data_IF_275166365180
#
_entry.id   IF_275166365180
#
_cell.length_a   1.000
_cell.length_b   1.000
_cell.length_c   1.000
_cell.angle_alpha   90.00
_cell.angle_beta   90.00
_cell.angle_gamma   90.00
#
_symmetry.space_group_name_H-M   'P 1'
#
loop_
_entity.id
_entity.type
_entity.pdbx_description
1 polymer ?
#
# COMPACT_ATOMS: atom_id res chain seq x y z
N UNK A 1 -6.01 22.98 -49.56
CA UNK A 1 -5.64 23.14 -47.86
C UNK A 1 -4.46 21.99 -48.19
N UNK A 2 -3.77 22.30 -46.79
CA UNK A 2 -1.90 21.81 -47.39
C UNK A 2 -1.79 20.15 -46.12
N UNK A 3 -1.38 19.46 -46.93
CA UNK A 3 -1.26 17.89 -46.15
C UNK A 3 -0.52 17.98 -44.98
N UNK A 4 0.03 19.41 -44.46
CA UNK A 4 0.76 19.68 -42.98
C UNK A 4 0.11 19.72 -42.33
N UNK A 5 -1.52 20.18 -42.32
CA UNK A 5 -2.40 20.60 -41.23
C UNK A 5 -3.13 18.80 -40.56
N UNK A 6 -3.13 17.98 -41.58
CA UNK A 6 -3.35 17.01 -41.16
C UNK A 6 -2.34 16.13 -40.56
N UNK A 7 -1.12 16.38 -40.69
CA UNK A 7 -0.17 15.57 -40.01
C UNK A 7 -0.37 15.73 -38.88
N UNK A 8 -0.31 17.19 -38.53
CA UNK A 8 -0.24 17.56 -37.08
C UNK A 8 -1.29 17.47 -36.24
N UNK A 9 -2.28 17.17 -36.51
CA UNK A 9 -3.70 16.43 -36.45
C UNK A 9 -3.64 15.29 -35.50
N UNK A 10 -3.33 14.45 -36.39
CA UNK A 10 -2.96 13.02 -36.44
C UNK A 10 -1.92 12.67 -35.10
N UNK A 11 -0.58 13.74 -35.07
CA UNK A 11 0.44 13.45 -34.03
C UNK A 11 -0.29 13.51 -32.86
N UNK A 12 -1.25 14.78 -32.55
CA UNK A 12 -1.27 15.25 -31.12
C UNK A 12 -2.92 14.15 -30.81
N UNK A 13 -3.47 13.61 -31.53
CA UNK A 13 -4.38 12.24 -31.17
C UNK A 13 -3.77 11.10 -30.62
N UNK A 14 -2.35 11.02 -31.29
CA UNK A 14 -1.71 9.73 -30.76
C UNK A 14 -1.10 10.13 -29.32
N UNK A 15 -0.36 10.75 -29.22
CA UNK A 15 0.35 11.62 -27.56
C UNK A 15 -1.07 11.58 -27.19
N UNK A 16 -2.08 11.55 -26.99
CA UNK A 16 -3.32 12.07 -25.97
C UNK A 16 -3.64 10.30 -25.40
N UNK A 17 -3.55 9.47 -26.41
CA UNK A 17 -4.04 7.72 -25.94
C UNK A 17 -2.53 7.39 -25.41
N UNK A 18 -1.79 7.56 -25.05
CA UNK A 18 -0.61 6.92 -24.57
C UNK A 18 -0.18 7.83 -23.13
N UNK A 19 -1.17 8.85 -22.78
CA UNK A 19 -0.94 9.23 -21.24
C UNK A 19 -2.55 8.71 -20.53
N UNK A 20 -2.99 7.97 -20.99
CA UNK A 20 -3.83 7.47 -20.06
C UNK A 20 -3.77 6.62 -19.18
N UNK A 21 -2.63 5.41 -19.51
CA UNK A 21 -2.88 4.14 -18.30
C UNK A 21 -2.11 4.52 -16.95
N UNK A 22 -1.19 5.33 -17.22
CA UNK A 22 -0.61 5.62 -15.74
C UNK A 22 -1.54 5.80 -14.83
N UNK A 23 -2.23 6.95 -15.07
CA UNK A 23 -3.15 7.97 -14.01
C UNK A 23 -4.20 7.08 -13.24
N UNK A 24 -4.41 6.19 -14.09
CA UNK A 24 -5.31 5.20 -13.23
C UNK A 24 -4.68 3.78 -12.23
N UNK A 25 -3.83 3.36 -12.96
CA UNK A 25 -2.88 2.51 -11.90
C UNK A 25 -2.57 3.64 -10.45
N UNK A 26 -2.00 4.57 -10.81
CA UNK A 26 -1.83 5.75 -9.55
C UNK A 26 -3.17 6.17 -8.76
N UNK A 27 -4.53 6.06 -9.08
CA UNK A 27 -5.33 5.93 -8.64
C UNK A 27 -6.11 5.02 -7.76
N UNK A 28 -5.51 3.32 -8.84
CA UNK A 28 -6.20 2.54 -7.23
C UNK A 28 -5.12 2.25 -6.86
N UNK A 29 -3.98 2.26 -6.70
CA UNK A 29 -2.97 2.15 -5.70
C UNK A 29 -3.14 3.27 -4.50
N UNK A 30 -3.56 4.20 -4.66
CA UNK A 30 -3.88 5.31 -3.57
C UNK A 30 -5.15 4.81 -3.10
N UNK A 31 -5.87 4.34 -3.55
CA UNK A 31 -7.63 3.77 -2.53
C UNK A 31 -6.88 2.37 -2.20
N UNK A 32 -6.28 1.73 -2.89
CA UNK A 32 -6.02 0.53 -1.88
C UNK A 32 -5.16 0.43 -0.77
N UNK A 33 -4.12 1.74 -0.84
CA UNK A 33 -3.10 1.88 0.60
C UNK A 33 -4.26 3.13 1.40
N UNK A 34 -5.19 3.62 1.37
CA UNK A 34 -6.27 4.06 1.70
C UNK A 34 -6.91 3.28 2.57
N UNK A 35 -7.53 2.02 2.07
CA UNK A 35 -8.05 0.30 2.45
C UNK A 35 -7.32 -0.17 3.76
N UNK A 36 -5.80 -0.11 3.17
CA UNK A 36 -4.79 -0.90 4.16
C UNK A 36 -4.81 0.11 5.26
N UNK A 37 -4.75 1.33 5.15
CA UNK A 37 -4.27 2.19 6.37
C UNK A 37 -5.52 1.70 7.55
N UNK A 38 -6.90 2.10 7.23
CA UNK A 38 -8.32 1.87 7.84
C UNK A 38 -8.39 0.35 8.22
N UNK A 39 -7.53 -0.59 7.53
CA UNK A 39 -7.50 -2.02 8.17
C UNK A 39 -6.15 -2.41 9.23
N UNK A 40 -5.54 -1.79 9.05
CA UNK A 40 -4.39 -1.38 10.02
C UNK A 40 -4.89 -0.87 11.25
N UNK A 41 -5.50 0.33 11.28
CA UNK A 41 -5.80 0.96 12.23
C UNK A 41 -7.02 0.60 12.89
N UNK A 42 -7.88 -0.27 12.33
CA UNK A 42 -8.89 -0.93 13.23
C UNK A 42 -8.23 -2.60 14.01
N UNK A 43 -7.34 -3.01 13.22
CA UNK A 43 -6.96 -4.43 13.65
C UNK A 43 -6.11 -4.38 14.60
N UNK A 44 -4.75 -3.48 14.17
CA UNK A 44 -3.71 -3.45 14.47
C UNK A 44 -3.46 -2.18 16.19
N UNK A 45 -4.34 -1.15 15.01
CA UNK A 45 -3.97 0.49 16.26
C UNK A 45 -3.67 0.21 17.24
N UNK A 46 -4.27 -0.41 17.68
CA UNK A 46 -4.96 -0.54 19.37
C UNK A 46 -3.20 -0.80 20.29
N UNK A 47 -2.56 -1.37 19.61
CA UNK A 47 -1.16 -1.68 19.79
C UNK A 47 -0.31 -1.19 19.36
N UNK A 48 0.05 -0.95 18.11
CA UNK A 48 1.11 -0.38 17.05
C UNK A 48 0.63 0.73 16.59
N UNK A 49 1.73 1.70 16.25
CA UNK A 49 1.86 2.87 15.31
C UNK A 49 2.14 2.74 14.53
N UNK A 50 0.66 3.00 13.52
CA UNK A 50 0.74 2.94 12.19
C UNK A 50 0.95 3.96 11.41
N UNK A 51 1.41 5.21 11.94
CA UNK A 51 1.63 6.07 10.90
C UNK A 51 2.98 6.13 10.70
N UNK A 52 3.87 6.89 9.88
CA UNK A 52 5.03 7.17 9.37
C UNK A 52 5.98 7.77 10.87
N UNK A 53 5.16 8.42 11.69
CA UNK A 53 5.63 8.70 13.06
C UNK A 53 4.96 8.42 13.92
N UNK A 54 5.51 8.79 14.99
CA UNK A 54 4.91 8.07 16.40
C UNK A 54 5.09 7.16 17.37
N UNK A 55 5.08 6.99 18.23
CA UNK A 55 5.05 5.49 19.20
C UNK A 55 4.31 5.05 19.32
N UNK A 56 4.24 3.75 19.57
CA UNK A 56 3.00 2.75 19.80
C UNK A 56 2.44 2.99 20.81
N UNK A 57 0.85 3.05 20.76
CA UNK A 57 0.13 2.86 22.11
C UNK A 57 0.73 1.42 23.42
N UNK A 58 1.14 0.38 22.61
CA UNK A 58 1.40 -0.63 23.37
C UNK A 58 2.92 -0.76 23.13
N UNK A 59 3.71 -0.52 24.56
CA UNK A 59 5.34 0.10 24.16
C UNK A 59 5.87 -1.23 23.89
N UNK A 60 5.10 -2.25 24.16
CA UNK A 60 6.27 -3.85 23.42
C UNK A 60 6.11 -4.17 22.21
N UNK A 61 5.03 -3.16 21.57
CA UNK A 61 4.60 -3.35 20.10
C UNK A 61 5.33 -2.23 19.38
N UNK A 62 5.70 -3.11 18.26
CA UNK A 62 7.06 -2.60 17.48
C UNK A 62 5.77 -1.23 16.18
N UNK A 63 6.52 -0.09 15.67
CA UNK A 63 5.77 0.57 15.13
C UNK A 63 5.56 -0.36 13.20
N UNK A 64 4.85 -0.19 13.02
CA UNK A 64 4.02 -1.00 11.60
C UNK A 64 5.41 -0.43 10.56
N UNK A 65 5.45 0.93 10.16
CA UNK A 65 7.47 1.11 9.52
C UNK A 65 8.44 0.34 10.25
N UNK A 66 8.86 -0.06 11.43
CA UNK A 66 9.82 -0.72 11.90
C UNK A 66 9.44 -2.55 11.50
N UNK A 67 8.01 -2.75 11.40
CA UNK A 67 7.84 -4.26 10.99
C UNK A 67 8.12 -4.64 9.67
N UNK A 68 7.57 -3.83 8.50
CA UNK A 68 7.84 -3.53 7.36
C UNK A 68 9.45 -3.04 6.94
N UNK A 69 9.75 -2.84 8.08
CA UNK A 69 11.86 -2.85 7.36
C UNK A 69 12.45 -3.81 7.64
N UNK A 70 12.10 -4.46 8.75
CA UNK A 70 12.40 -6.13 9.35
C UNK A 70 12.22 -7.03 8.05
N UNK A 71 11.13 -7.41 7.71
CA UNK A 71 11.00 -8.07 6.44
C UNK A 71 11.00 -7.93 5.15
N UNK A 72 11.28 -8.76 3.97
CA UNK A 72 10.94 -8.27 2.66
C UNK A 72 9.52 -8.24 2.35
N UNK A 73 9.34 -7.50 1.30
CA UNK A 73 7.51 -7.46 1.30
C UNK A 73 7.26 -8.89 0.77
N UNK A 74 7.73 -9.63 0.41
CA UNK A 74 7.33 -10.90 -0.09
C UNK A 74 7.03 -12.01 1.89
N UNK A 75 8.07 -11.78 2.38
CA UNK A 75 7.89 -12.88 3.62
C UNK A 75 6.51 -12.01 4.27
N UNK A 76 6.84 -10.52 4.68
CA UNK A 76 4.92 -9.92 5.83
C UNK A 76 3.71 -10.54 4.49
N UNK A 77 4.55 -10.59 3.36
CA UNK A 77 3.07 -10.81 2.36
C UNK A 77 2.57 -12.48 2.83
N UNK A 78 3.84 -13.14 2.99
CA UNK A 78 3.30 -14.40 3.48
C UNK A 78 2.01 -14.62 5.02
N UNK A 79 3.48 -13.93 5.71
CA UNK A 79 3.00 -13.95 7.25
C UNK A 79 1.81 -13.51 7.33
N UNK A 80 1.33 -12.37 6.50
CA UNK A 80 -0.14 -11.69 6.87
C UNK A 80 -1.34 -12.59 5.72
N UNK A 81 -1.17 -13.39 4.70
CA UNK A 81 -1.77 -14.35 4.45
C UNK A 81 -2.47 -15.61 5.27
N UNK A 82 -1.31 -15.95 6.08
CA UNK A 82 -0.89 -17.36 6.79
C UNK A 82 -1.71 -16.87 8.52
N UNK A 83 -2.32 -15.60 8.42
CA UNK A 83 -2.69 -15.26 9.37
C UNK A 83 -1.89 -14.92 11.14
N UNK A 84 -0.64 -14.33 10.43
CA UNK A 84 0.78 -14.26 11.46
C UNK A 84 0.57 -14.97 12.45
N UNK A 85 0.96 -15.42 12.53
CA UNK A 85 1.87 -16.56 14.07
C UNK A 85 2.37 -15.65 14.27
N UNK A 86 1.92 -15.06 15.43
CA UNK A 86 2.59 -13.73 16.43
C UNK A 86 3.13 -14.87 17.35
N UNK A 87 5.07 -14.75 17.70
CA UNK A 87 5.59 -15.13 18.63
C UNK A 87 4.85 -14.31 20.14
N UNK A 88 4.12 -13.46 20.43
CA UNK A 88 3.61 -13.04 21.44
C UNK A 88 1.99 -13.10 21.69
N UNK A 89 2.05 -13.97 23.06
CA UNK A 89 0.39 -14.65 23.48
C UNK A 89 -0.43 -13.28 22.97
N UNK A 90 -0.36 -11.73 23.48
CA UNK A 90 -1.12 -10.64 23.40
C UNK A 90 -1.42 -10.88 21.73
N UNK A 91 -0.37 -10.99 21.53
CA UNK A 91 -1.40 -10.48 19.64
C UNK A 91 -2.11 -11.21 19.17
N UNK A 92 -4.03 -11.02 18.84
CA UNK A 92 -4.80 -11.77 18.18
C UNK A 92 -4.28 -12.35 16.98
N UNK A 93 -4.84 -13.62 16.55
CA UNK A 93 -4.95 -13.91 15.14
C UNK A 93 -5.78 -13.38 14.63
N UNK A 94 -5.19 -12.82 13.39
CA UNK A 94 -6.03 -12.32 12.72
C UNK A 94 -6.23 -13.14 11.00
N UNK A 95 -7.36 -13.33 10.31
CA UNK A 95 -7.42 -13.87 9.20
C UNK A 95 -7.31 -12.83 8.19
N UNK A 96 -6.92 -12.49 7.48
CA UNK A 96 -6.94 -11.43 6.19
C UNK A 96 -7.36 -11.81 4.68
N UNK A 97 -8.62 -11.23 4.01
CA UNK A 97 -8.13 -11.77 2.59
C UNK A 97 -6.86 -11.04 2.01
N UNK A 98 -6.76 -12.44 0.45
CA UNK A 98 -5.51 -11.36 -0.24
C UNK A 98 -5.93 -9.84 -0.92
N UNK A 99 -7.38 -9.63 -0.77
CA UNK A 99 -7.54 -8.33 -1.12
C UNK A 99 -6.87 -7.32 0.03
N UNK A 100 -7.34 -7.43 1.48
CA UNK A 100 -6.81 -7.23 2.56
C UNK A 100 -5.28 -7.33 2.29
N UNK A 101 -5.02 -8.01 2.17
CA UNK A 101 -2.98 -8.16 2.58
C UNK A 101 -2.69 -7.16 1.19
N UNK A 102 -3.22 -7.47 0.14
CA UNK A 102 -2.73 -6.53 -0.73
C UNK A 102 -2.98 -4.83 -0.74
N UNK A 103 -3.99 -4.33 0.33
CA UNK A 103 -4.38 -3.24 0.34
C UNK A 103 -3.50 -2.70 1.94
N UNK A 104 -3.43 -3.35 2.89
CA UNK A 104 -1.96 -3.39 3.86
C UNK A 104 -0.65 -2.92 2.91
N UNK A 105 -0.39 -3.80 2.59
CA UNK A 105 1.06 -3.93 1.58
C UNK A 105 1.20 -2.72 0.80
N UNK A 106 0.19 -2.53 0.42
CA UNK A 106 0.04 -0.81 -0.72
C UNK A 106 -0.16 0.22 0.29
N UNK A 107 -0.48 -0.08 1.60
CA UNK A 107 -0.28 1.20 2.66
C UNK A 107 1.49 0.92 3.14
N UNK A 108 1.58 -0.15 3.51
CA UNK A 108 2.87 -0.25 4.29
C UNK A 108 3.80 0.23 3.38
N UNK A 109 4.22 0.13 1.96
CA UNK A 109 4.94 0.20 0.66
C UNK A 109 5.20 2.41 1.06
N UNK A 110 4.03 3.09 1.09
CA UNK A 110 3.81 4.32 1.49
C UNK A 110 4.99 4.82 2.75
N UNK A 111 4.73 4.07 3.74
CA UNK A 111 5.54 4.59 4.76
C UNK A 111 7.45 3.67 4.66
N UNK A 112 7.49 3.30 3.70
CA UNK A 112 9.25 3.40 3.24
C UNK A 112 9.24 4.17 2.45
N UNK A 113 8.35 4.93 1.52
CA UNK A 113 9.11 5.75 0.85
C UNK A 113 8.77 6.98 0.98
N UNK A 114 8.44 7.49 2.23
CA UNK A 114 8.38 8.41 2.81
C UNK A 114 10.13 8.90 3.54
N UNK A 115 10.89 8.21 4.14
CA UNK A 115 12.23 8.52 4.78
C UNK A 115 13.32 9.45 3.59
#
# INVERSE_FOLDING_TARGET
MSARFMVLALGCCIALLLCLPASLNAANLSKAAERGKNILQEKCGRCHAIEAVGESPLKSAPPMRDIYARFSPRELQAELSEGMVSKHREMPQIEFSDEDVYAIMSYLYTLAVKK
#
